data_IF_316547146109
#
_entry.id   IF_316547146109
#
_cell.length_a   1.000
_cell.length_b   1.000
_cell.length_c   1.000
_cell.angle_alpha   90.00
_cell.angle_beta   90.00
_cell.angle_gamma   90.00
#
_symmetry.space_group_name_H-M   'P 1'
#
loop_
_entity.id
_entity.type
_entity.pdbx_description
1 polymer ?
#
# COMPACT_ATOMS: atom_id res chain seq x y z
N UNK A 1 -0.73 3.84 -18.15
CA UNK A 1 -2.10 3.08 -18.11
C UNK A 1 -2.89 3.11 -16.89
N UNK A 2 -3.69 4.18 -16.87
CA UNK A 2 -4.74 3.86 -15.16
C UNK A 2 -4.52 2.51 -14.24
N UNK A 3 -4.20 1.98 -13.36
CA UNK A 3 -4.66 0.44 -13.16
C UNK A 3 -5.87 -0.34 -12.68
N UNK A 4 -6.14 -0.83 -13.43
CA UNK A 4 -7.36 -1.80 -13.09
C UNK A 4 -7.66 -2.56 -11.92
N UNK A 5 -8.87 -3.39 -12.04
CA UNK A 5 -8.89 -4.27 -10.53
C UNK A 5 -8.07 -5.51 -10.65
N UNK A 6 -7.95 -6.02 -12.26
CA UNK A 6 -6.90 -7.38 -12.71
C UNK A 6 -5.47 -6.82 -12.36
N UNK A 7 -5.23 -5.59 -12.47
CA UNK A 7 -3.59 -5.57 -12.22
C UNK A 7 -3.32 -5.36 -10.75
N UNK A 8 -4.31 -4.92 -10.18
CA UNK A 8 -4.18 -4.82 -8.55
C UNK A 8 -4.31 -6.12 -8.32
N UNK A 9 -4.86 -7.14 -8.50
CA UNK A 9 -5.12 -8.44 -8.07
C UNK A 9 -3.53 -8.90 -8.32
N UNK A 10 -3.03 -8.53 -9.60
CA UNK A 10 -1.70 -9.46 -9.74
C UNK A 10 -0.88 -8.46 -9.00
N UNK A 11 -0.90 -7.72 -8.23
CA UNK A 11 -0.11 -6.60 -7.34
C UNK A 11 0.19 -7.27 -6.03
N UNK A 12 -1.05 -7.38 -5.58
CA UNK A 12 -1.15 -7.95 -4.27
C UNK A 12 -0.33 -9.44 -4.12
N UNK A 13 0.42 -10.43 -4.58
CA UNK A 13 0.95 -11.05 -4.37
C UNK A 13 2.87 -10.62 -4.83
N UNK A 14 2.73 -9.72 -5.52
CA UNK A 14 4.25 -9.11 -5.51
C UNK A 14 4.66 -8.52 -4.24
N UNK A 15 3.72 -7.68 -3.71
CA UNK A 15 3.72 -6.77 -2.40
C UNK A 15 3.94 -7.85 -1.58
N UNK A 16 2.74 -8.96 -1.33
CA UNK A 16 3.24 -9.90 -0.37
C UNK A 16 4.81 -10.66 0.12
N UNK A 17 5.56 -10.58 -1.10
CA UNK A 17 7.11 -11.32 -1.26
C UNK A 17 7.82 -10.01 -0.55
N UNK A 18 7.08 -9.11 -0.05
CA UNK A 18 7.74 -7.78 0.79
C UNK A 18 6.90 -7.99 1.90
N UNK A 19 6.42 -8.88 2.15
CA UNK A 19 5.25 -8.68 3.51
C UNK A 19 5.09 -7.33 3.35
N UNK A 20 3.97 -6.87 2.09
CA UNK A 20 2.95 -5.81 1.89
C UNK A 20 1.94 -6.89 1.90
N UNK A 21 1.20 -6.44 2.19
CA UNK A 21 -0.55 -6.69 2.66
C UNK A 21 -1.21 -5.47 2.26
N UNK A 22 -2.42 -5.69 1.21
CA UNK A 22 -3.58 -4.76 0.84
C UNK A 22 -5.07 -5.15 0.84
N UNK A 23 -5.63 -4.67 1.71
CA UNK A 23 -7.30 -5.13 1.59
C UNK A 23 -7.81 -3.87 0.89
N UNK A 24 -8.50 -4.83 -0.05
CA UNK A 24 -9.27 -3.82 -0.98
C UNK A 24 -10.51 -4.16 -1.09
N UNK A 25 -11.86 -3.56 -1.64
CA UNK A 25 -13.16 -3.78 -1.90
C UNK A 25 -12.95 -2.63 -3.35
N UNK A 26 -12.73 -3.65 -4.56
CA UNK A 26 -12.75 -3.67 -5.89
C UNK A 26 -11.58 -2.74 -6.23
N UNK A 27 -11.48 -1.71 -6.80
CA UNK A 27 -10.50 -0.88 -7.09
C UNK A 27 -9.53 -0.35 -5.73
N UNK A 28 -10.98 -0.10 -4.59
CA UNK A 28 -10.46 0.42 -3.50
C UNK A 28 -9.77 -0.10 -2.66
N UNK A 29 -8.20 0.65 -2.57
CA UNK A 29 -7.81 0.31 -0.69
C UNK A 29 -7.98 0.48 0.03
N UNK A 30 -8.40 0.03 0.60
CA UNK A 30 -8.44 0.27 2.47
C UNK A 30 -7.90 -0.19 3.22
N UNK A 31 -7.06 -0.83 3.23
CA UNK A 31 -5.54 -0.92 3.87
C UNK A 31 -4.30 -1.60 3.47
N UNK A 32 -3.49 -0.63 3.89
CA UNK A 32 -2.09 -1.04 3.57
C UNK A 32 -1.52 -1.33 4.86
N UNK A 33 -0.94 -3.15 4.85
CA UNK A 33 -0.98 -3.80 6.37
C UNK A 33 -1.79 -3.03 7.52
N UNK A 34 -1.32 -2.70 8.33
CA UNK A 34 -2.21 -2.10 9.75
C UNK A 34 -2.59 -0.66 9.34
N UNK A 35 -2.10 0.10 8.36
CA UNK A 35 -2.69 1.36 8.11
C UNK A 35 -4.13 1.16 7.13
N UNK A 36 -5.33 1.95 8.16
CA UNK A 36 -5.96 2.41 7.13
C UNK A 36 -5.71 3.57 5.55
N UNK A 37 -6.44 2.89 5.33
CA UNK A 37 -5.77 3.72 3.48
C UNK A 37 -6.90 3.99 3.12
N UNK A 38 -7.40 5.10 2.37
CA UNK A 38 -8.85 5.01 1.35
C UNK A 38 -8.12 5.63 0.23
N UNK A 39 -7.28 4.84 -1.15
CA UNK A 39 -7.18 5.40 -2.09
C UNK A 39 -7.82 4.24 -2.95
N UNK A 40 -8.49 4.95 -4.28
CA UNK A 40 -8.44 4.28 -5.52
C UNK A 40 -7.20 4.12 -6.84
N UNK A 41 -7.34 2.75 -6.86
CA UNK A 41 -6.24 1.79 -7.87
C UNK A 41 -6.22 2.89 -9.12
N UNK A 42 -7.59 3.42 -9.71
CA UNK A 42 -7.78 3.89 -10.57
C UNK A 42 -7.12 5.40 -10.84
N UNK A 43 -7.11 6.09 -9.79
CA UNK A 43 -6.63 7.71 -9.62
C UNK A 43 -5.04 7.37 -10.05
N UNK A 44 -4.52 6.48 -10.41
CA UNK A 44 -3.03 6.66 -9.98
C UNK A 44 -2.49 5.44 -11.36
N UNK A 45 -1.78 5.40 -11.64
CA UNK A 45 -0.58 4.45 -12.51
C UNK A 45 -0.06 3.85 -12.00
N UNK A 46 0.87 2.35 -11.94
CA UNK A 46 0.52 1.50 -11.35
C UNK A 46 2.25 1.79 -10.63
N UNK A 47 3.27 2.65 -11.08
CA UNK A 47 4.52 3.04 -10.44
C UNK A 47 4.41 3.75 -9.36
N UNK A 48 2.81 4.71 -9.72
CA UNK A 48 2.44 5.98 -8.53
C UNK A 48 1.59 5.23 -7.51
N UNK A 49 0.95 4.23 -7.57
CA UNK A 49 0.13 3.30 -6.64
C UNK A 49 1.48 2.37 -5.85
N UNK A 50 2.16 1.95 -6.60
CA UNK A 50 3.38 1.14 -6.07
C UNK A 50 4.30 2.24 -4.94
N UNK A 51 4.41 3.49 -5.42
CA UNK A 51 5.30 4.22 -4.48
C UNK A 51 4.88 4.98 -3.47
N UNK A 52 3.14 5.14 -3.75
CA UNK A 52 2.06 5.59 -2.59
C UNK A 52 2.07 4.63 -1.54
N UNK A 53 1.91 3.37 -1.56
CA UNK A 53 2.04 2.40 -1.06
C UNK A 53 2.91 2.30 0.13
N UNK A 54 4.09 2.43 -0.42
CA UNK A 54 5.62 2.13 -0.07
C UNK A 54 5.65 3.36 1.12
N UNK A 55 5.38 4.71 0.46
CA UNK A 55 5.50 5.73 1.38
C UNK A 55 4.78 5.55 2.69
N UNK A 56 3.50 5.04 2.70
CA UNK A 56 2.77 4.68 3.56
C UNK A 56 3.20 3.72 4.81
N UNK A 57 3.64 2.87 4.00
CA UNK A 57 4.85 1.85 4.91
C UNK A 57 6.06 2.22 5.80
N UNK A 58 6.15 3.26 4.26
CA UNK A 58 7.61 3.93 5.16
C UNK A 58 7.38 4.81 6.46
N UNK A 59 6.30 5.45 6.50
CA UNK A 59 5.63 6.13 7.42
C UNK A 59 5.51 5.82 9.44
N UNK A 60 4.94 4.25 8.64
CA UNK A 60 4.72 3.25 10.06
C UNK A 60 6.01 3.35 10.71
N UNK A 61 6.89 2.85 9.51
CA UNK A 61 8.31 2.31 9.95
C UNK A 61 9.58 3.34 10.73
N UNK A 62 8.82 4.76 10.32
CA UNK A 62 9.91 5.45 10.74
C UNK A 62 9.03 6.29 12.10
N UNK A 63 7.73 5.95 12.18
CA UNK A 63 7.24 6.38 13.63
C UNK A 63 7.31 5.20 14.76
N UNK A 64 7.76 3.56 14.26
CA UNK A 64 7.79 2.60 15.13
C UNK A 64 9.37 2.81 15.36
N UNK A 65 10.21 3.12 14.34
CA UNK A 65 11.57 3.13 14.95
C UNK A 65 11.82 4.54 15.97
N UNK A 66 11.27 5.77 15.69
CA UNK A 66 11.07 7.05 16.46
C UNK A 66 10.84 6.00 17.95
N UNK A 67 9.60 6.01 18.12
CA UNK A 67 9.39 4.78 19.18
C UNK A 67 10.23 4.15 19.95
N UNK A 68 10.90 3.54 19.36
CA UNK A 68 12.15 2.53 19.98
C UNK A 68 12.90 3.42 20.10
N UNK A 69 13.71 4.36 19.64
CA UNK A 69 14.80 4.68 20.22
C UNK A 69 14.40 5.81 21.46
N UNK A 70 13.39 6.51 21.68
CA UNK A 70 13.29 7.40 22.70
C UNK A 70 11.79 7.16 23.71
N UNK A 71 11.56 6.02 23.62
CA UNK A 71 10.73 4.80 24.63
C UNK A 71 11.92 4.26 25.89
#
# INVERSE_FOLDING_TARGET
MMMIAAELTALKPILAAYNVTLETDGTQITKVNAHEAQLDAVDYMSDQLIKVILEIIGADVRAALFKKMHA
#
